data_IF_722659297837
#
_entry.id   IF_722659297837
#
_cell.length_a   1.000
_cell.length_b   1.000
_cell.length_c   1.000
_cell.angle_alpha   90.00
_cell.angle_beta   90.00
_cell.angle_gamma   90.00
#
_symmetry.space_group_name_H-M   'P 1'
#
loop_
_entity.id
_entity.type
_entity.pdbx_description
1 polymer ?
#
# COMPACT_ATOMS: atom_id res chain seq x y z
N UNK A 1 28.21 16.43 -8.98
CA UNK A 1 26.85 16.69 -8.52
C UNK A 1 26.19 15.70 -7.64
N UNK A 2 25.76 16.24 -6.58
CA UNK A 2 25.21 15.04 -5.20
C UNK A 2 24.07 14.34 -6.06
N UNK A 3 24.06 13.12 -6.23
CA UNK A 3 22.85 12.39 -6.55
C UNK A 3 21.77 12.57 -5.67
N UNK A 4 21.13 13.09 -5.81
CA UNK A 4 19.88 13.09 -4.58
C UNK A 4 19.27 11.99 -5.07
N UNK A 5 19.22 10.70 -3.68
CA UNK A 5 18.52 9.41 -3.93
C UNK A 5 17.15 9.31 -4.78
N UNK A 6 16.64 8.49 -4.65
CA UNK A 6 14.81 8.47 -4.57
C UNK A 6 14.13 9.10 -3.85
N UNK A 7 13.43 9.90 -4.59
CA UNK A 7 12.60 11.25 -3.60
C UNK A 7 11.17 10.14 -3.22
N UNK A 8 10.93 10.46 -1.72
CA UNK A 8 10.10 9.72 -0.81
C UNK A 8 9.33 10.63 -0.20
N UNK A 9 8.02 10.04 -0.37
CA UNK A 9 6.81 10.87 -0.70
C UNK A 9 5.42 10.22 -0.02
N UNK A 10 4.97 10.74 1.21
CA UNK A 10 3.91 9.96 1.96
C UNK A 10 2.64 10.46 1.10
N UNK A 11 1.69 9.72 0.48
CA UNK A 11 0.74 9.45 -0.13
C UNK A 11 -0.67 9.24 0.66
N UNK A 12 -0.42 8.98 1.96
CA UNK A 12 -1.68 8.92 3.33
C UNK A 12 -1.61 8.36 4.05
N UNK A 13 -2.63 8.90 5.19
CA UNK A 13 -2.86 8.21 6.10
C UNK A 13 -4.64 7.75 6.29
N UNK A 14 -4.43 6.37 6.55
CA UNK A 14 -6.29 6.15 5.97
C UNK A 14 -6.51 5.32 7.61
N UNK A 15 -7.16 5.82 8.45
CA UNK A 15 -7.28 4.91 9.42
C UNK A 15 -8.37 3.48 9.32
N UNK A 16 -8.25 2.76 9.83
CA UNK A 16 -9.26 1.24 10.03
C UNK A 16 -9.98 1.49 10.66
N UNK A 17 -11.60 1.27 10.76
CA UNK A 17 -11.86 0.62 11.76
C UNK A 17 -12.46 -1.21 12.08
N UNK A 18 -12.79 -1.43 13.12
CA UNK A 18 -12.66 -2.82 12.54
C UNK A 18 -11.40 -3.89 12.26
N UNK A 19 -11.57 -4.83 11.57
CA UNK A 19 -10.91 -5.57 11.47
C UNK A 19 -9.79 -5.85 10.31
N UNK A 20 -8.21 -5.95 10.36
CA UNK A 20 -7.78 -5.78 9.41
C UNK A 20 -7.22 -7.08 8.48
N UNK A 21 -8.45 -7.19 7.55
CA UNK A 21 -8.24 -9.00 6.96
C UNK A 21 -7.43 -8.03 5.52
N UNK A 22 -6.76 -9.26 5.08
CA UNK A 22 -6.04 -8.82 3.40
C UNK A 22 -7.06 -8.33 2.50
N UNK A 23 -8.14 -8.33 2.71
CA UNK A 23 -8.92 -7.76 1.79
C UNK A 23 -8.83 -6.68 1.93
N UNK A 24 -9.57 -5.98 3.06
CA UNK A 24 -10.14 -4.48 3.47
C UNK A 24 -8.43 -3.33 3.55
N UNK A 25 -7.31 -4.08 3.68
CA UNK A 25 -5.83 -3.74 3.40
C UNK A 25 -6.11 -3.30 1.69
N UNK A 26 -6.43 -4.31 1.07
CA UNK A 26 -5.84 -4.19 -0.19
C UNK A 26 -7.14 -3.63 -1.12
N UNK A 27 -8.51 -3.66 -1.04
CA UNK A 27 -9.08 -1.90 -0.76
C UNK A 27 -8.83 -0.94 -0.70
N UNK A 28 -8.27 -0.59 0.71
CA UNK A 28 -7.97 0.81 1.08
C UNK A 28 -6.60 0.95 0.53
N UNK A 29 -6.12 0.34 0.01
CA UNK A 29 -4.29 0.48 -0.59
C UNK A 29 -4.59 0.71 -1.90
N UNK A 30 -5.81 0.03 -2.81
CA UNK A 30 -5.94 0.32 -4.32
C UNK A 30 -6.40 1.72 -4.36
N UNK A 31 -7.04 2.30 -3.71
CA UNK A 31 -8.16 3.12 -2.86
C UNK A 31 -7.45 4.58 -3.18
N UNK A 32 -6.57 4.03 -2.07
CA UNK A 32 -5.15 5.50 -1.68
C UNK A 32 -4.60 5.87 -2.74
N UNK A 33 -4.12 4.54 -4.02
CA UNK A 33 -3.29 4.85 -4.88
C UNK A 33 -4.26 5.89 -6.12
N UNK A 34 -5.20 4.99 -6.28
CA UNK A 34 -6.36 6.03 -7.44
C UNK A 34 -6.31 7.27 -6.77
N UNK A 35 -7.12 7.83 -5.70
CA UNK A 35 -7.25 9.05 -5.35
C UNK A 35 -6.10 9.74 -5.17
N UNK A 36 -4.89 9.60 -5.29
CA UNK A 36 -3.14 9.81 -5.72
C UNK A 36 -2.78 9.85 -6.89
N UNK A 37 -3.76 9.08 -8.06
CA UNK A 37 -3.62 9.20 -9.41
C UNK A 37 -2.62 8.29 -9.54
N UNK A 38 -2.00 7.37 -8.72
CA UNK A 38 -1.12 6.48 -9.27
C UNK A 38 -1.65 5.00 -9.46
N UNK A 39 -1.19 5.26 -11.11
CA UNK A 39 -1.45 3.76 -11.71
C UNK A 39 -0.84 2.81 -11.30
N UNK A 40 -1.50 1.60 -10.28
CA UNK A 40 -1.30 0.34 -9.71
C UNK A 40 -0.52 -0.16 -10.75
N UNK A 41 -0.54 -0.52 -12.34
CA UNK A 41 0.43 -1.16 -13.39
C UNK A 41 1.59 -0.41 -13.46
N UNK A 42 2.01 0.54 -12.64
CA UNK A 42 3.11 1.25 -12.56
C UNK A 42 3.90 0.77 -11.36
N UNK A 43 3.06 0.35 -10.23
CA UNK A 43 4.26 -0.18 -8.89
C UNK A 43 5.20 -1.29 -9.32
N UNK A 44 6.17 -1.12 -9.16
CA UNK A 44 6.95 -2.04 -8.93
C UNK A 44 7.27 -3.01 -7.92
N UNK A 45 7.11 -2.55 -6.74
CA UNK A 45 7.44 -3.38 -5.97
C UNK A 45 6.09 -2.95 -4.62
N UNK A 46 6.05 -3.77 -3.26
CA UNK A 46 4.93 -3.22 -2.23
C UNK A 46 6.36 -3.64 -1.31
N UNK A 47 6.60 -2.60 -0.05
CA UNK A 47 7.30 -3.72 1.20
C UNK A 47 6.16 -3.15 2.06
N UNK A 48 6.23 -4.31 3.26
CA UNK A 48 4.97 -4.76 4.06
C UNK A 48 5.85 -5.07 5.19
N UNK A 49 5.74 -4.88 6.59
CA UNK A 49 5.66 -5.71 7.67
C UNK A 49 5.74 -7.08 7.86
N UNK A 50 5.00 -7.63 6.81
CA UNK A 50 5.02 -9.19 6.67
C UNK A 50 3.93 -9.57 7.84
N UNK A 51 3.22 -8.74 8.52
CA UNK A 51 2.05 -9.33 8.66
C UNK A 51 1.00 -10.37 8.13
N UNK A 52 0.19 -11.63 8.54
CA UNK A 52 -0.29 -12.72 8.14
C UNK A 52 -1.26 -11.97 7.12
N UNK A 53 -1.85 -10.88 7.39
CA UNK A 53 -3.06 -10.11 6.86
C UNK A 53 -2.26 -10.03 5.00
N UNK A 54 -1.40 -9.64 5.22
CA UNK A 54 -0.90 -8.67 4.41
C UNK A 54 -0.08 -9.79 3.19
N UNK A 55 0.41 -11.33 4.02
CA UNK A 55 0.98 -11.86 2.87
C UNK A 55 -0.33 -12.80 1.68
N UNK A 56 -0.90 -12.61 1.72
CA UNK A 56 -1.80 -12.97 0.51
C UNK A 56 -1.88 -14.78 1.03
N UNK A 57 -1.67 -15.41 2.27
CA UNK A 57 -1.07 -16.68 1.82
C UNK A 57 -2.94 -17.15 2.60
N UNK A 58 -3.69 -16.45 2.97
CA UNK A 58 -4.59 -16.75 3.47
C UNK A 58 -6.04 -15.77 2.94
N UNK A 59 -6.97 -15.75 2.24
CA UNK A 59 -8.04 -15.28 1.90
C UNK A 59 -9.03 -14.66 2.77
N UNK A 60 -8.49 -14.67 3.50
CA UNK A 60 -9.77 -14.51 5.30
C UNK A 60 -9.73 -16.11 5.27
#
# INVERSE_FOLDING_TARGET
MSSQGPKEELLGLLPFSGQTHGEDIANAVQKCLEDNGVDINKIVSIATDGVRSMTGIHRG
#
